data_IF_416161716597
#
_entry.id   IF_416161716597
#
_cell.length_a   1.000
_cell.length_b   1.000
_cell.length_c   1.000
_cell.angle_alpha   90.00
_cell.angle_beta   90.00
_cell.angle_gamma   90.00
#
_symmetry.space_group_name_H-M   'P 1'
#
loop_
_entity.id
_entity.type
_entity.pdbx_description
1 polymer ?
#
# COMPACT_ATOMS: atom_id res chain seq x y z
N UNK A 1 9.66 8.19 3.45
CA UNK A 1 9.40 7.62 1.70
C UNK A 1 9.92 6.15 1.93
N UNK A 2 9.30 5.17 2.39
CA UNK A 2 9.46 3.72 2.28
C UNK A 2 9.51 3.08 1.01
N UNK A 3 10.80 2.75 0.81
CA UNK A 3 11.45 1.84 -0.31
C UNK A 3 10.37 0.84 -0.28
N UNK A 4 10.15 0.10 -1.24
CA UNK A 4 9.50 -1.72 -1.26
C UNK A 4 10.93 -2.84 -1.24
N UNK A 5 10.48 -3.41 0.13
CA UNK A 5 11.06 -4.27 0.45
C UNK A 5 11.75 -5.61 -0.79
N UNK A 6 13.43 -5.45 -0.30
CA UNK A 6 14.15 -6.35 -1.24
C UNK A 6 15.12 -4.99 -2.53
N UNK A 7 14.65 -3.73 -2.52
CA UNK A 7 15.17 -2.75 -3.31
C UNK A 7 16.02 -1.73 -2.84
N UNK A 8 16.41 -1.85 -1.32
CA UNK A 8 16.90 -1.30 -0.21
C UNK A 8 18.20 -0.42 -0.71
N UNK A 9 19.12 -1.75 -1.86
CA UNK A 9 20.46 -1.07 -2.25
C UNK A 9 20.36 -0.59 -3.44
N UNK A 10 19.19 -0.74 -4.20
CA UNK A 10 18.65 -0.33 -5.20
C UNK A 10 18.61 1.38 -5.81
N UNK A 11 18.70 1.86 -6.41
CA UNK A 11 18.72 3.36 -7.17
C UNK A 11 17.52 3.87 -7.49
N UNK A 12 16.43 4.17 -6.64
CA UNK A 12 14.95 4.47 -7.30
C UNK A 12 14.61 5.45 -7.44
N UNK A 13 13.84 5.66 -8.57
CA UNK A 13 13.19 6.96 -8.84
C UNK A 13 12.07 7.19 -8.68
N UNK A 14 10.99 7.71 -7.79
CA UNK A 14 9.93 7.87 -7.44
C UNK A 14 9.06 8.54 -8.79
N UNK A 15 8.42 7.68 -9.36
CA UNK A 15 7.37 7.77 -10.70
C UNK A 15 5.99 8.03 -10.43
N UNK A 16 5.84 8.81 -9.27
CA UNK A 16 4.49 9.20 -8.67
C UNK A 16 3.12 7.92 -8.14
N UNK A 17 2.13 8.15 -8.63
CA UNK A 17 1.37 7.46 -8.30
C UNK A 17 0.35 5.99 -8.98
N UNK A 18 0.01 4.71 -8.94
CA UNK A 18 -0.98 3.87 -9.56
C UNK A 18 -2.26 4.74 -9.14
N UNK A 19 -3.31 3.98 -10.09
CA UNK A 19 -4.69 4.99 -9.84
C UNK A 19 -4.95 4.34 -8.53
N UNK A 20 -5.94 5.35 -7.66
CA UNK A 20 -6.38 5.09 -6.80
C UNK A 20 -7.44 4.06 -6.57
N UNK A 21 -7.38 3.33 -5.32
CA UNK A 21 -8.12 1.66 -5.09
C UNK A 21 -8.97 2.65 -4.12
N UNK A 22 -10.47 2.70 -3.88
CA UNK A 22 -11.33 3.12 -2.72
C UNK A 22 -11.94 1.75 -1.92
N UNK A 23 -11.01 1.46 -0.59
CA UNK A 23 -11.44 0.53 0.08
C UNK A 23 -12.94 1.19 1.10
N UNK A 24 -13.98 0.33 0.86
CA UNK A 24 -15.03 0.88 2.20
C UNK A 24 -15.04 -0.70 2.98
N UNK A 25 -15.10 0.28 4.65
CA UNK A 25 -14.99 -0.50 6.03
C UNK A 25 -15.51 0.08 6.58
N UNK A 26 -16.13 -0.72 7.53
CA UNK A 26 -16.99 0.20 8.94
C UNK A 26 -16.55 -0.30 9.80
N UNK A 27 -15.30 0.64 10.42
CA UNK A 27 -13.92 0.37 11.20
C UNK A 27 -15.23 1.10 12.57
N UNK A 28 -15.87 0.31 13.51
CA UNK A 28 -16.21 0.54 15.13
C UNK A 28 -16.44 1.90 14.84
N UNK A 29 -18.45 1.53 15.23
CA UNK A 29 -18.86 3.18 15.50
C UNK A 29 -20.27 2.94 13.78
N UNK A 30 -20.33 1.81 13.15
CA UNK A 30 -21.27 1.50 11.60
C UNK A 30 -21.64 3.03 11.41
N UNK A 31 -20.14 3.64 11.15
CA UNK A 31 -19.91 4.74 9.76
C UNK A 31 -19.59 4.11 8.85
N UNK A 32 -19.89 4.68 7.51
CA UNK A 32 -19.07 3.87 6.33
C UNK A 32 -17.98 4.84 6.21
N UNK A 33 -16.23 4.41 6.43
CA UNK A 33 -15.66 4.49 6.58
C UNK A 33 -15.01 4.56 5.09
N UNK A 34 -14.59 5.84 3.58
CA UNK A 34 -14.17 5.28 2.60
C UNK A 34 -12.30 5.85 2.63
N UNK A 35 -11.90 4.86 2.28
CA UNK A 35 -10.34 5.14 2.28
C UNK A 35 -9.85 5.09 0.94
N UNK A 36 -9.59 6.11 0.43
CA UNK A 36 -8.94 6.47 -1.00
C UNK A 36 -7.00 6.46 -1.00
N UNK A 37 -6.86 4.97 -1.34
CA UNK A 37 -5.31 4.38 -1.13
C UNK A 37 -4.47 4.63 -2.74
N UNK A 38 -3.33 5.32 -2.67
CA UNK A 38 -2.64 5.27 -3.57
C UNK A 38 -1.35 4.62 -3.94
N UNK A 39 -1.36 3.46 -4.47
CA UNK A 39 0.25 2.97 -4.27
C UNK A 39 1.10 3.84 -5.51
N UNK A 40 2.13 3.76 -4.28
CA UNK A 40 3.59 5.22 -4.85
C UNK A 40 3.94 3.65 -6.11
N UNK A 41 4.79 4.45 -6.97
CA UNK A 41 5.27 3.39 -7.99
C UNK A 41 7.15 3.98 -8.03
N UNK A 42 7.76 3.45 -8.27
CA UNK A 42 9.18 3.34 -7.63
C UNK A 42 9.79 2.50 -9.54
N UNK A 43 10.61 3.66 -10.08
CA UNK A 43 11.45 2.82 -11.07
C UNK A 43 12.73 2.68 -10.84
N UNK A 44 13.08 1.21 -11.22
CA UNK A 44 14.41 1.15 -11.05
C UNK A 44 15.45 1.66 -11.56
N UNK A 45 16.47 2.37 -11.30
CA UNK A 45 17.44 2.75 -12.40
C UNK A 45 18.00 2.19 -13.47
N UNK A 46 18.90 0.69 -12.85
CA UNK A 46 19.52 -0.31 -13.36
C UNK A 46 19.19 -1.29 -14.21
N UNK A 47 17.65 -1.34 -14.09
CA UNK A 47 16.76 -1.67 -15.02
C UNK A 47 15.22 -1.47 -15.91
N UNK A 48 15.35 -0.12 -15.63
CA UNK A 48 14.14 0.31 -15.70
C UNK A 48 12.77 0.06 -15.49
N UNK A 49 12.89 -0.72 -14.41
CA UNK A 49 11.40 -1.46 -13.94
C UNK A 49 10.62 -0.61 -13.43
N UNK A 50 9.26 -0.59 -13.57
CA UNK A 50 8.53 -0.22 -12.22
C UNK A 50 7.94 -0.85 -11.27
N UNK A 51 8.39 -0.74 -10.49
CA UNK A 51 7.83 -1.66 -9.13
C UNK A 51 7.09 -0.77 -7.99
N UNK A 52 6.49 -1.65 -7.20
CA UNK A 52 5.27 -1.21 -5.90
C UNK A 52 5.45 -2.00 -5.16
N UNK A 53 4.90 -1.15 -4.07
CA UNK A 53 4.93 -2.46 -2.79
C UNK A 53 3.38 -3.18 -3.07
N UNK A 54 3.70 -4.46 -3.21
CA UNK A 54 2.35 -5.33 -3.66
C UNK A 54 2.38 -5.76 -1.99
N UNK A 55 0.57 -5.96 -1.92
CA UNK A 55 0.04 -6.30 -1.07
C UNK A 55 -0.74 -7.39 -0.66
N UNK A 56 -0.93 -8.11 -1.59
CA UNK A 56 -1.42 -9.12 -2.31
C UNK A 56 -2.26 -10.68 -0.95
N UNK A 57 -1.38 -10.02 0.08
CA UNK A 57 -2.15 -11.10 1.17
C UNK A 57 -3.13 -10.54 1.85
N UNK A 58 -4.29 -10.85 1.27
CA UNK A 58 -5.81 -10.02 2.21
C UNK A 58 -5.59 -11.52 3.14
N UNK A 59 -6.09 -10.50 4.80
CA UNK A 59 -6.44 -10.82 5.72
C UNK A 59 -7.53 -11.72 5.95
N UNK A 60 -7.18 -12.80 5.98
CA UNK A 60 -8.89 -13.92 6.09
C UNK A 60 -9.69 -13.25 7.23
N UNK A 61 -10.89 -12.60 6.20
CA UNK A 61 -12.06 -12.15 6.76
C UNK A 61 -12.03 -10.60 6.90
N UNK A 62 -10.93 -9.85 6.09
CA UNK A 62 -11.49 -7.94 5.21
C UNK A 62 -10.68 -8.42 4.02
N UNK A 63 -11.40 -7.31 3.33
CA UNK A 63 -10.94 -6.52 2.53
C UNK A 63 -9.26 -6.44 2.13
N UNK A 64 -8.94 -5.93 2.89
CA UNK A 64 -7.77 -5.76 3.49
C UNK A 64 -6.59 -6.63 4.12
N UNK A 65 -5.48 -6.15 3.77
CA UNK A 65 -4.03 -7.33 3.49
C UNK A 65 -3.47 -7.20 4.62
N UNK A 66 -2.98 -8.60 5.36
CA UNK A 66 -2.32 -7.79 6.74
C UNK A 66 -1.71 -7.43 7.02
N UNK A 67 -0.22 -6.96 6.19
CA UNK A 67 0.28 -5.72 5.81
C UNK A 67 -0.43 -4.43 6.56
N UNK A 68 -1.46 -4.40 5.56
CA UNK A 68 -2.22 -2.90 5.74
C UNK A 68 -2.78 -3.14 6.78
N UNK A 69 -3.87 -3.77 7.15
CA UNK A 69 -4.56 -3.95 8.82
C UNK A 69 -3.49 -4.02 9.55
N UNK A 70 -1.88 -4.25 9.79
CA UNK A 70 -1.13 -3.79 10.67
C UNK A 70 -0.89 -2.40 10.63
N UNK A 71 -0.94 -1.95 9.45
CA UNK A 71 -0.38 -0.44 9.20
C UNK A 71 -1.54 0.36 9.69
N UNK A 72 -2.66 0.20 9.34
CA UNK A 72 -4.15 0.75 10.13
C UNK A 72 -3.92 0.55 11.63
N UNK A 73 -3.75 -0.85 11.84
CA UNK A 73 -4.10 -0.45 13.13
C UNK A 73 -2.68 0.08 13.90
N UNK A 74 -1.47 0.34 13.75
CA UNK A 74 -0.35 1.46 13.80
C UNK A 74 -0.52 2.82 13.63
N UNK A 75 -1.77 3.13 13.35
CA UNK A 75 -1.94 4.70 13.00
C UNK A 75 -3.30 4.85 13.16
N UNK A 76 -4.39 4.06 13.22
CA UNK A 76 -5.32 4.31 13.80
C UNK A 76 -5.74 3.56 15.55
N UNK A 77 -4.88 2.81 15.95
CA UNK A 77 -4.99 2.30 17.44
C UNK A 77 -3.99 3.06 18.24
#
# INVERSE_FOLDING_TARGET
>A
NIVPDGYENEKLISKGFHSSITIQDFPIRDKPLFLHVRRRRWQVESTGAVISRDWDTVAKGTRLTKDFATFLKGILG
#
